data_IF_210202473866
#
_entry.id   IF_210202473866
#
_cell.length_a   1.000
_cell.length_b   1.000
_cell.length_c   1.000
_cell.angle_alpha   90.00
_cell.angle_beta   90.00
_cell.angle_gamma   90.00
#
_symmetry.space_group_name_H-M   'P 1'
#
loop_
_entity.id
_entity.type
_entity.pdbx_description
1 polymer ?
#
# COMPACT_ATOMS: atom_id res chain seq x y z
N UNK A 1 12.22 -10.78 6.53
CA UNK A 1 11.25 -9.37 7.27
C UNK A 1 10.23 -9.42 7.89
N UNK A 2 10.88 -10.27 9.13
CA UNK A 2 10.09 -10.20 10.49
C UNK A 2 9.85 -9.71 11.14
N UNK A 3 10.48 -8.62 11.51
CA UNK A 3 11.32 -7.91 12.62
C UNK A 3 10.82 -7.74 13.87
N UNK A 4 9.51 -7.37 13.52
CA UNK A 4 8.25 -6.92 14.26
C UNK A 4 6.96 -7.99 14.82
N UNK A 5 7.02 -8.79 13.79
CA UNK A 5 5.81 -9.72 14.10
C UNK A 5 6.66 -11.26 15.38
N UNK A 6 7.47 -11.07 15.61
CA UNK A 6 8.35 -12.13 16.20
C UNK A 6 8.57 -10.98 17.48
N UNK A 7 8.04 -11.68 18.90
CA UNK A 7 8.08 -11.23 19.66
C UNK A 7 9.84 -11.41 20.24
N UNK A 8 10.60 -10.64 20.27
CA UNK A 8 12.31 -10.75 21.00
C UNK A 8 12.21 -10.12 22.16
N UNK A 9 11.48 -11.29 23.00
CA UNK A 9 11.81 -11.33 24.23
C UNK A 9 12.54 -12.03 24.76
N UNK A 10 13.32 -13.18 23.82
CA UNK A 10 14.29 -14.05 24.06
C UNK A 10 15.97 -13.03 23.48
N UNK A 11 17.05 -13.38 24.15
CA UNK A 11 18.16 -13.08 23.41
C UNK A 11 18.47 -13.65 21.97
N UNK A 12 19.36 -12.59 21.82
CA UNK A 12 19.82 -13.02 19.94
C UNK A 12 19.83 -14.30 19.37
N UNK A 13 19.85 -15.46 20.44
CA UNK A 13 19.69 -16.68 19.81
C UNK A 13 18.38 -17.97 20.17
N UNK A 14 17.27 -17.45 20.18
CA UNK A 14 15.98 -17.34 20.29
C UNK A 14 14.88 -16.72 19.31
N UNK A 15 15.10 -16.58 18.22
CA UNK A 15 14.60 -15.76 17.15
C UNK A 15 13.37 -17.03 16.88
N UNK A 16 12.46 -16.86 17.31
CA UNK A 16 11.28 -17.87 16.49
C UNK A 16 11.56 -17.67 14.78
N UNK A 17 11.89 -18.95 13.64
CA UNK A 17 11.43 -18.51 12.45
C UNK A 17 9.94 -18.55 12.01
N UNK A 18 9.51 -17.95 10.86
CA UNK A 18 7.88 -18.16 10.87
C UNK A 18 7.97 -19.19 10.43
N UNK A 19 7.09 -20.11 10.86
CA UNK A 19 6.73 -21.25 10.12
C UNK A 19 5.44 -21.10 9.45
N UNK A 20 5.97 -21.88 8.00
CA UNK A 20 4.46 -22.21 6.79
C UNK A 20 3.45 -22.87 7.27
N UNK A 21 2.51 -22.42 7.82
CA UNK A 21 1.20 -23.36 8.63
C UNK A 21 0.36 -23.77 7.20
N UNK A 22 -0.04 -22.81 5.94
CA UNK A 22 -0.58 -23.64 5.25
C UNK A 22 -0.38 -22.75 3.49
N UNK A 23 -0.06 -23.12 2.43
CA UNK A 23 0.11 -22.68 1.17
C UNK A 23 -1.26 -22.56 0.72
N UNK A 24 -1.25 -21.21 0.25
CA UNK A 24 -3.04 -20.92 -0.83
C UNK A 24 -2.41 -19.99 -2.10
N UNK A 25 -3.38 -19.93 -2.95
CA UNK A 25 -3.26 -19.20 -4.08
C UNK A 25 -3.90 -17.93 -3.86
N UNK A 26 -3.79 -17.10 -4.90
CA UNK A 26 -4.57 -15.84 -4.65
C UNK A 26 -5.93 -16.27 -5.10
N UNK A 27 -6.08 -17.01 -5.92
CA UNK A 27 -7.83 -17.66 -6.09
C UNK A 27 -8.16 -17.83 -5.03
N UNK A 28 -7.74 -18.68 -3.97
CA UNK A 28 -7.97 -19.01 -2.71
C UNK A 28 -8.56 -17.71 -1.46
N UNK A 29 -8.42 -16.72 -1.54
CA UNK A 29 -8.25 -15.42 -1.41
C UNK A 29 -9.22 -14.11 -1.76
N UNK A 30 -9.77 -14.95 -2.86
CA UNK A 30 -11.26 -13.92 -3.61
C UNK A 30 -12.24 -14.36 -2.72
N UNK A 31 -12.89 -12.76 -2.32
CA UNK A 31 -14.27 -12.44 -1.50
C UNK A 31 -14.27 -13.12 0.21
N UNK A 32 -12.67 -13.23 0.42
CA UNK A 32 -12.91 -13.16 1.85
C UNK A 32 -12.95 -11.86 2.10
N UNK A 33 -14.09 -11.90 3.27
CA UNK A 33 -14.57 -10.55 4.10
C UNK A 33 -13.52 -10.07 5.21
N UNK A 34 -12.86 -9.11 4.72
CA UNK A 34 -11.37 -8.43 5.35
C UNK A 34 -12.61 -7.03 6.36
N UNK A 35 -11.76 -6.95 7.82
CA UNK A 35 -11.95 -5.28 8.86
C UNK A 35 -10.85 -4.97 8.33
N UNK A 36 -10.51 -3.61 7.73
CA UNK A 36 -9.58 -2.79 7.74
C UNK A 36 -9.47 -1.73 8.34
N UNK A 37 -7.83 -1.50 8.79
CA UNK A 37 -7.83 -0.44 9.59
C UNK A 37 -7.86 1.08 9.00
N UNK A 38 -8.84 1.82 9.67
CA UNK A 38 -9.39 3.20 8.94
C UNK A 38 -10.32 3.28 7.97
N UNK A 39 -10.89 2.38 7.85
CA UNK A 39 -11.75 1.94 6.28
C UNK A 39 -13.09 2.61 6.76
N UNK A 40 -13.56 3.29 5.49
CA UNK A 40 -14.61 3.70 6.53
C UNK A 40 -15.75 2.20 5.82
N UNK A 41 -15.84 1.88 5.37
CA UNK A 41 -16.24 0.18 5.42
C UNK A 41 -16.18 -0.53 6.23
N UNK A 42 -16.97 -1.06 7.27
CA UNK A 42 -17.21 -2.24 8.32
C UNK A 42 -16.49 -3.43 8.02
N UNK A 43 -16.48 -3.70 6.45
CA UNK A 43 -16.41 -5.07 5.47
C UNK A 43 -15.99 -4.61 4.45
N UNK A 44 -14.64 -5.13 4.35
CA UNK A 44 -13.99 -4.94 3.05
C UNK A 44 -13.72 -6.19 2.20
N UNK A 45 -13.72 -6.62 0.65
CA UNK A 45 -13.38 -8.17 0.52
C UNK A 45 -12.08 -7.88 -0.61
N UNK A 46 -11.40 -9.36 -0.70
CA UNK A 46 -9.74 -9.40 -1.14
C UNK A 46 -10.99 -9.64 -2.83
N UNK A 47 -9.95 -8.52 -3.75
CA UNK A 47 -10.15 -8.92 -5.00
C UNK A 47 -9.17 -9.09 -5.66
N UNK A 48 -9.10 -9.79 -7.06
CA UNK A 48 -7.95 -9.98 -8.06
C UNK A 48 -7.09 -8.68 -8.43
N UNK A 49 -6.23 -8.38 -8.36
CA UNK A 49 -5.47 -7.57 -9.51
C UNK A 49 -4.43 -8.19 -10.50
N UNK A 50 -4.63 -8.14 -11.43
CA UNK A 50 -3.68 -8.72 -12.31
C UNK A 50 -2.40 -7.98 -12.67
N UNK A 51 -2.26 -6.76 -12.06
CA UNK A 51 -0.69 -5.55 -12.17
C UNK A 51 -0.14 -5.82 -11.28
N UNK A 52 -0.25 -6.51 -10.37
CA UNK A 52 0.78 -6.59 -8.53
C UNK A 52 2.13 -7.57 -9.20
N UNK A 53 2.96 -6.24 -8.73
CA UNK A 53 4.10 -6.86 -8.72
C UNK A 53 4.68 -8.07 -7.69
N UNK A 54 5.20 -9.23 -8.10
CA UNK A 54 5.07 -9.98 -6.88
C UNK A 54 6.79 -10.06 -6.17
N UNK A 55 7.59 -9.10 -7.10
CA UNK A 55 8.71 -8.97 -6.41
C UNK A 55 8.92 -7.84 -5.75
N UNK A 56 7.78 -7.00 -5.12
CA UNK A 56 8.12 -5.80 -4.02
C UNK A 56 6.42 -6.39 -2.93
N UNK A 57 7.20 -5.80 -1.78
CA UNK A 57 5.88 -5.73 -0.67
C UNK A 57 5.66 -7.26 -0.70
N UNK A 58 4.25 -7.13 -0.17
CA UNK A 58 3.92 -8.43 0.30
C UNK A 58 2.85 -9.43 -0.76
N UNK A 59 3.17 -8.98 -1.93
CA UNK A 59 1.73 -9.37 -2.42
C UNK A 59 0.59 -9.12 -2.51
N UNK A 60 0.36 -8.32 -1.42
CA UNK A 60 -1.18 -8.10 -1.12
C UNK A 60 -1.24 -6.43 -1.35
N UNK A 61 -2.10 -5.90 -1.79
CA UNK A 61 -2.22 -4.66 -2.03
C UNK A 61 -3.16 -3.66 -1.34
N UNK A 62 -3.23 -2.64 -0.65
CA UNK A 62 -4.45 -2.65 0.09
C UNK A 62 -5.38 -1.03 -1.58
N UNK A 63 -6.48 -1.10 -1.84
CA UNK A 63 -7.24 -0.38 -2.32
C UNK A 63 -7.56 0.52 -2.28
N UNK A 64 -7.22 1.96 -2.67
CA UNK A 64 -7.41 2.98 -2.40
C UNK A 64 -7.84 4.13 -3.57
N UNK A 65 -9.48 3.87 -4.11
CA UNK A 65 -9.55 3.90 -5.57
C UNK A 65 -9.54 5.93 -5.56
N UNK A 66 -9.79 6.56 -4.92
CA UNK A 66 -9.97 7.98 -4.38
C UNK A 66 -8.83 8.45 -4.69
N UNK A 67 -7.29 8.35 -4.74
CA UNK A 67 -6.29 8.88 -4.68
C UNK A 67 -4.95 7.92 -5.60
N UNK A 68 -5.67 6.70 -5.84
CA UNK A 68 -4.92 5.53 -6.26
C UNK A 68 -5.50 5.12 -8.29
N UNK A 69 -4.86 5.84 -9.11
CA UNK A 69 -5.52 5.15 -10.39
C UNK A 69 -5.70 3.91 -10.27
N UNK A 70 -4.60 2.77 -10.18
CA UNK A 70 -5.00 1.55 -10.82
C UNK A 70 -5.86 0.54 -9.82
N UNK A 71 -6.01 1.53 -9.05
CA UNK A 71 -7.14 0.65 -7.64
C UNK A 71 -8.73 1.45 -8.27
N UNK A 72 -8.43 2.13 -8.60
CA UNK A 72 -10.39 3.11 -9.15
C UNK A 72 -10.38 2.46 -10.21
N UNK A 73 -9.23 2.37 -11.85
CA UNK A 73 -10.11 1.55 -12.64
C UNK A 73 -9.69 -0.14 -12.61
N UNK A 74 -9.23 -0.70 -10.82
CA UNK A 74 -9.16 -1.81 -11.34
C UNK A 74 -11.28 -2.26 -10.55
N UNK A 75 -11.32 -1.56 -9.66
CA UNK A 75 -12.63 -1.11 -9.20
C UNK A 75 -13.89 -1.22 -9.93
N UNK A 76 -13.68 -0.25 -10.88
CA UNK A 76 -14.61 0.14 -11.96
C UNK A 76 -14.63 -0.73 -13.21
N UNK A 77 -13.50 -1.24 -13.43
CA UNK A 77 -13.27 -2.92 -14.17
C UNK A 77 -14.44 -4.10 -13.58
N UNK A 78 -14.40 -4.22 -12.04
CA UNK A 78 -14.79 -4.98 -11.30
C UNK A 78 -16.46 -4.90 -11.67
N UNK A 79 -17.20 -3.48 -11.14
CA UNK A 79 -18.35 -3.36 -11.60
C UNK A 79 -19.18 -3.55 -12.89
N UNK A 80 -18.11 -2.75 -14.00
CA UNK A 80 -18.55 -2.95 -14.82
C UNK A 80 -18.37 -4.11 -16.12
N UNK A 81 -17.71 -5.04 -15.66
CA UNK A 81 -17.25 -6.22 -16.54
C UNK A 81 -17.89 -7.31 -15.85
N UNK A 82 -19.52 -7.33 -15.96
CA UNK A 82 -20.14 -8.92 -15.67
C UNK A 82 -19.33 -10.25 -16.16
N UNK A 83 -18.43 -10.18 -17.37
CA UNK A 83 -17.62 -11.48 -17.76
C UNK A 83 -16.43 -11.67 -17.14
N UNK A 84 -16.12 -10.56 -16.96
CA UNK A 84 -14.57 -10.91 -16.16
C UNK A 84 -15.02 -11.15 -14.27
N UNK A 85 -15.94 -10.97 -13.87
CA UNK A 85 -16.17 -11.43 -12.54
C UNK A 85 -16.89 -13.13 -12.52
N UNK A 86 -17.79 -13.38 -13.26
CA UNK A 86 -17.83 -14.62 -13.81
C UNK A 86 -16.48 -15.31 -14.15
N UNK A 87 -15.37 -14.99 -14.43
CA UNK A 87 -14.19 -15.76 -15.17
C UNK A 87 -13.37 -15.91 -13.49
N UNK A 88 -13.23 -14.46 -12.94
CA UNK A 88 -12.77 -14.60 -11.64
C UNK A 88 -13.36 -14.95 -10.52
N UNK A 89 -14.74 -15.76 -10.52
CA UNK A 89 -15.69 -16.05 -9.51
C UNK A 89 -15.66 -14.61 -8.26
N UNK A 90 -16.16 -13.50 -8.75
CA UNK A 90 -15.91 -12.38 -8.17
C UNK A 90 -17.62 -12.20 -8.10
N UNK A 91 -18.25 -12.26 -6.93
CA UNK A 91 -19.42 -11.36 -7.11
C UNK A 91 -19.84 -10.32 -6.99
N UNK A 92 -20.56 -9.53 -7.52
CA UNK A 92 -21.44 -8.07 -7.69
C UNK A 92 -21.24 -7.57 -6.05
N UNK A 93 -22.21 -8.03 -5.02
CA UNK A 93 -21.83 -7.87 -4.13
C UNK A 93 -20.43 -7.07 -3.46
N UNK A 94 -19.58 -7.83 -3.69
CA UNK A 94 -18.12 -7.53 -3.49
C UNK A 94 -17.66 -5.92 -4.29
N UNK A 95 -18.05 -5.51 -5.02
CA UNK A 95 -17.79 -4.43 -5.32
C UNK A 95 -18.50 -3.60 -6.39
N UNK A 96 -19.66 -3.68 -6.02
CA UNK A 96 -21.35 -2.97 -6.66
C UNK A 96 -21.17 -1.62 -5.69
N UNK A 97 -21.21 -2.23 -4.38
CA UNK A 97 -21.66 -1.22 -3.15
C UNK A 97 -20.63 -0.10 -3.02
N UNK A 98 -19.36 -0.67 -3.19
CA UNK A 98 -18.34 0.34 -3.08
C UNK A 98 -18.06 1.19 -3.82
N UNK A 99 -18.41 2.73 -3.25
CA UNK A 99 -18.02 3.94 -3.75
C UNK A 99 -16.64 4.79 -3.71
N UNK A 100 -15.98 5.05 -4.00
CA UNK A 100 -14.91 5.95 -3.87
C UNK A 100 -15.48 6.83 -2.94
N UNK A 101 -14.03 6.79 -1.99
CA UNK A 101 -14.21 7.30 -0.37
C UNK A 101 -13.78 8.31 -0.41
N UNK A 102 -13.63 9.89 -0.49
CA UNK A 102 -13.19 10.81 -0.68
C UNK A 102 -12.77 11.09 0.91
N UNK A 103 -11.05 11.12 0.73
CA UNK A 103 -10.07 11.15 2.24
C UNK A 103 -9.43 12.64 2.00
N UNK A 104 -9.01 13.01 0.78
CA UNK A 104 -8.06 14.51 0.41
C UNK A 104 -8.56 15.31 -0.41
N UNK A 105 -8.27 16.33 -0.22
CA UNK A 105 -8.81 17.68 -0.72
C UNK A 105 -6.86 18.19 -1.38
N UNK A 106 -7.17 18.38 -2.68
CA UNK A 106 -5.73 19.13 -3.51
C UNK A 106 -6.43 20.21 -4.13
N UNK A 107 -6.51 21.57 -3.41
CA UNK A 107 -6.93 22.83 -3.32
C UNK A 107 -6.22 23.72 -4.47
N UNK A 108 -5.15 23.63 -4.71
CA UNK A 108 -3.86 24.23 -5.82
C UNK A 108 -4.31 23.30 -7.12
N UNK A 109 -5.34 22.40 -7.07
CA UNK A 109 -5.42 21.73 -8.54
C UNK A 109 -7.31 20.92 -8.85
N UNK A 110 -7.23 21.30 -10.07
CA UNK A 110 -8.75 21.34 -10.52
C UNK A 110 -9.23 19.31 -10.19
N UNK A 111 -8.27 18.62 -9.50
CA UNK A 111 -8.52 16.99 -8.68
C UNK A 111 -9.52 17.29 -8.05
N UNK A 112 -10.34 18.11 -7.14
CA UNK A 112 -11.05 17.90 -6.45
C UNK A 112 -10.58 17.52 -5.19
N UNK A 113 -12.04 16.62 -4.64
CA UNK A 113 -12.09 15.53 -3.25
C UNK A 113 -11.71 14.37 -3.78
N UNK A 114 -11.34 13.68 -5.23
CA UNK A 114 -10.73 12.90 -5.71
C UNK A 114 -9.95 12.81 -6.39
N UNK A 115 -9.01 12.74 -6.49
CA UNK A 115 -7.76 12.70 -7.61
C UNK A 115 -7.17 11.75 -8.78
N UNK A 116 -7.93 10.70 -7.94
CA UNK A 116 -7.82 9.05 -8.64
C UNK A 116 -8.96 9.14 -9.99
N UNK A 117 -9.90 9.21 -9.88
CA UNK A 117 -11.14 9.56 -10.76
C UNK A 117 -11.04 10.39 -11.25
N UNK A 118 -10.36 11.61 -10.95
CA UNK A 118 -10.20 12.81 -11.85
C UNK A 118 -9.26 12.78 -13.30
N UNK A 119 -8.47 12.31 -12.94
CA UNK A 119 -6.64 12.33 -13.49
C UNK A 119 -7.22 10.77 -14.75
N UNK A 120 -8.06 9.92 -14.56
CA UNK A 120 -8.35 9.11 -15.16
C UNK A 120 -9.25 9.42 -16.29
N UNK A 121 -10.24 9.63 -16.04
CA UNK A 121 -11.46 10.82 -17.07
C UNK A 121 -10.28 11.77 -18.12
N UNK A 122 -9.41 12.48 -17.63
CA UNK A 122 -8.33 13.71 -18.32
C UNK A 122 -7.74 12.77 -18.84
N UNK A 123 -7.26 11.53 -18.51
CA UNK A 123 -6.51 10.84 -19.42
C UNK A 123 -6.96 10.06 -20.08
N UNK A 124 -8.06 9.68 -20.59
CA UNK A 124 -8.97 8.60 -20.77
C UNK A 124 -8.56 7.18 -20.97
N UNK A 125 -8.32 7.04 -19.56
CA UNK A 125 -7.95 5.63 -18.87
C UNK A 125 -8.77 4.86 -18.86
N UNK A 126 -9.57 3.98 -19.62
CA UNK A 126 -10.19 2.84 -20.03
C UNK A 126 -10.09 2.00 -19.10
N UNK A 127 -8.92 0.95 -18.88
CA UNK A 127 -8.63 -0.13 -18.69
C UNK A 127 -7.84 -0.34 -17.67
N UNK A 128 -7.49 -1.07 -16.27
CA UNK A 128 -6.20 -0.96 -15.69
C UNK A 128 -5.44 -1.89 -16.98
N UNK A 129 -5.18 -2.54 -18.23
CA UNK A 129 -4.03 -2.72 -18.94
C UNK A 129 -3.36 -1.53 -19.60
N UNK A 130 -3.88 0.07 -19.27
CA UNK A 130 -3.08 0.71 -19.94
C UNK A 130 -1.63 1.22 -18.78
N UNK A 131 -1.33 0.30 -19.10
CA UNK A 131 -0.16 0.49 -18.02
C UNK A 131 0.73 2.11 -17.98
N UNK A 132 1.38 1.90 -18.90
CA UNK A 132 2.13 3.62 -19.07
C UNK A 132 1.52 4.55 -19.14
N UNK A 133 -0.02 5.06 -19.26
CA UNK A 133 -0.47 6.05 -18.65
C UNK A 133 -0.98 5.68 -16.91
N UNK A 134 -1.30 4.97 -17.05
CA UNK A 134 -1.31 4.41 -15.16
C UNK A 134 -0.29 4.95 -14.31
N UNK A 135 1.09 4.39 -14.95
CA UNK A 135 2.27 5.23 -14.20
C UNK A 135 2.41 6.54 -13.90
N UNK A 136 1.61 7.05 -15.33
CA UNK A 136 2.07 8.74 -15.02
C UNK A 136 1.10 9.00 -14.43
N UNK A 137 -0.41 8.67 -14.51
CA UNK A 137 -1.65 9.55 -13.73
C UNK A 137 -0.61 9.15 -12.08
N UNK A 138 -0.66 7.99 -11.55
CA UNK A 138 0.11 8.05 -10.57
C UNK A 138 1.21 8.35 -10.00
N UNK A 139 1.97 8.75 -10.54
CA UNK A 139 3.03 10.06 -10.40
C UNK A 139 2.97 11.28 -10.20
N UNK A 140 2.19 11.73 -10.55
CA UNK A 140 1.43 12.76 -11.10
C UNK A 140 0.17 12.86 -9.37
N UNK A 141 -0.58 12.16 -9.55
CA UNK A 141 -1.39 11.68 -8.35
C UNK A 141 -0.27 12.06 -6.63
N UNK A 142 0.41 10.91 -6.55
CA UNK A 142 1.09 10.66 -5.57
C UNK A 142 1.97 11.90 -5.33
N UNK A 143 2.44 12.76 -6.16
CA UNK A 143 3.53 13.30 -5.95
C UNK A 143 2.04 15.10 -5.39
N UNK A 144 1.49 15.04 -5.97
CA UNK A 144 0.99 16.11 -5.49
C UNK A 144 -0.23 16.35 -3.95
N UNK A 145 -0.39 15.15 -4.32
CA UNK A 145 -1.14 14.54 -2.85
C UNK A 145 -0.17 14.41 -1.21
N UNK A 146 0.62 13.88 -2.09
CA UNK A 146 2.07 14.32 -0.82
C UNK A 146 2.56 15.42 -0.50
N UNK A 147 2.12 16.58 -1.23
CA UNK A 147 3.03 18.16 -0.36
C UNK A 147 1.56 19.26 -0.76
N UNK A 148 0.68 18.74 -1.63
CA UNK A 148 -0.64 19.82 -1.11
C UNK A 148 -1.48 19.05 -0.70
N UNK A 149 -1.69 17.80 -0.47
CA UNK A 149 -2.97 17.18 0.17
C UNK A 149 -3.30 17.51 1.46
N UNK A 150 -4.42 18.07 1.53
CA UNK A 150 -5.35 18.02 3.11
C UNK A 150 -5.96 16.95 3.50
N UNK A 151 -6.00 16.37 4.44
CA UNK A 151 -6.89 15.27 4.62
C UNK A 151 -8.18 16.26 5.12
N UNK A 152 -9.72 15.29 4.69
CA UNK A 152 -10.76 15.96 5.14
C UNK A 152 -11.52 14.87 6.02
N UNK A 153 -10.93 14.13 6.09
CA UNK A 153 -11.71 13.11 7.21
C UNK A 153 -10.82 12.67 8.54
N UNK A 154 -11.25 11.74 9.36
CA UNK A 154 -10.55 11.21 10.61
C UNK A 154 -10.20 12.31 11.71
N UNK A 155 -9.27 12.08 12.64
CA UNK A 155 -8.68 12.65 13.94
C UNK A 155 -7.66 13.66 13.22
N UNK A 156 -7.18 13.92 11.87
CA UNK A 156 -6.44 14.51 11.29
C UNK A 156 -7.10 15.07 10.32
N UNK A 157 -8.45 15.63 10.14
CA UNK A 157 -9.18 16.19 9.34
C UNK A 157 -8.19 17.93 9.28
N UNK A 158 -8.33 18.49 8.11
CA UNK A 158 -7.62 19.94 8.33
C UNK A 158 -5.96 19.77 7.93
N UNK A 159 -5.60 18.85 8.20
CA UNK A 159 -4.11 18.99 8.36
C UNK A 159 -3.17 17.85 7.02
N UNK A 160 -2.14 19.05 6.34
CA UNK A 160 -1.17 18.21 5.14
C UNK A 160 -0.96 17.26 5.99
N UNK A 161 -0.72 15.84 4.35
CA UNK A 161 -0.48 14.30 4.49
C UNK A 161 0.67 14.45 4.89
N UNK A 162 2.13 15.84 4.29
CA UNK A 162 3.38 15.64 4.61
C UNK A 162 3.38 15.19 6.39
N UNK A 163 2.45 16.16 6.79
CA UNK A 163 3.23 16.44 8.69
C UNK A 163 2.56 15.44 9.23
N UNK A 164 1.49 14.99 8.29
CA UNK A 164 0.32 13.64 9.35
C UNK A 164 0.94 12.04 9.00
N UNK A 165 1.67 11.73 8.42
CA UNK A 165 1.70 10.79 7.74
C UNK A 165 2.79 9.99 8.60
N UNK A 166 3.79 10.47 8.75
CA UNK A 166 4.36 9.50 10.12
C UNK A 166 3.60 9.42 11.60
N UNK A 167 2.84 10.29 11.96
CA UNK A 167 1.79 10.47 13.08
C UNK A 167 0.69 9.27 12.92
N UNK A 168 0.21 9.21 11.85
CA UNK A 168 -0.71 7.87 11.31
C UNK A 168 -0.42 6.79 11.49
N UNK A 169 1.33 6.68 10.58
CA UNK A 169 1.63 5.29 10.51
C UNK A 169 2.12 5.01 12.17
N UNK A 170 2.39 6.03 13.21
CA UNK A 170 2.77 5.46 14.32
C UNK A 170 1.44 5.49 15.21
N UNK A 171 -0.12 5.85 15.54
CA UNK A 171 -0.64 5.45 15.80
C UNK A 171 -1.56 4.15 15.46
N UNK A 172 -0.94 3.92 14.11
CA UNK A 172 -1.47 2.13 13.61
C UNK A 172 -0.78 1.12 14.38
N UNK A 173 0.46 1.44 14.35
CA UNK A 173 1.75 0.59 15.02
C UNK A 173 1.51 0.72 16.60
N UNK A 174 0.87 1.90 17.15
CA UNK A 174 0.79 1.52 18.56
C UNK A 174 -0.32 0.97 18.92
N UNK A 175 -1.45 1.42 17.97
CA UNK A 175 -2.67 0.27 18.25
C UNK A 175 -3.15 -1.09 18.10
N UNK A 176 -1.66 -1.55 17.56
CA UNK A 176 -1.40 -3.13 16.89
C UNK A 176 -2.10 -2.83 15.74
N UNK A 177 -2.49 -2.01 14.63
CA UNK A 177 -3.42 -2.16 13.25
C UNK A 177 -2.29 -2.28 12.50
N UNK A 178 -1.05 -1.70 12.51
CA UNK A 178 0.00 -2.23 11.58
C UNK A 178 1.66 -2.69 12.33
N UNK A 179 1.82 -3.10 11.47
CA UNK A 179 3.45 -3.54 11.59
C UNK A 179 4.58 -2.94 10.81
N UNK A 180 5.96 -2.58 11.32
CA UNK A 180 6.60 -1.90 10.19
C UNK A 180 7.68 -3.16 9.32
N UNK A 181 7.42 -3.03 7.96
CA UNK A 181 8.14 -4.35 7.29
C UNK A 181 9.16 -3.05 6.30
N UNK A 182 10.53 -4.20 6.51
CA UNK A 182 11.70 -3.26 5.79
C UNK A 182 11.61 -4.40 4.01
N UNK A 183 11.78 -3.93 3.18
CA UNK A 183 12.91 -5.02 2.27
C UNK A 183 13.59 -3.98 1.22
N UNK A 184 14.64 -4.74 0.59
CA UNK A 184 15.54 -4.18 -0.41
C UNK A 184 14.53 -3.64 -1.27
N UNK A 185 14.91 -1.99 -1.51
CA UNK A 185 13.98 -1.55 -2.57
C UNK A 185 14.44 -1.85 -4.29
N UNK A 186 15.38 -2.16 -4.19
CA UNK A 186 16.10 -3.00 -5.63
C UNK A 186 16.42 -4.78 -5.50
N UNK A 187 16.20 -5.30 -6.29
CA UNK A 187 16.94 -6.81 -6.47
C UNK A 187 18.01 -6.25 -5.79
N UNK A 188 18.85 -7.12 -4.56
CA UNK A 188 20.34 -7.33 -3.92
C UNK A 188 20.51 -8.47 -4.33
N UNK A 189 21.94 -9.00 -4.97
CA UNK A 189 22.48 -10.55 -4.88
C UNK A 189 23.91 -10.63 -4.52
N UNK A 190 23.61 -11.37 -3.44
CA UNK A 190 25.56 -11.21 -2.60
C UNK A 190 26.44 -12.16 -3.77
N UNK A 191 27.74 -12.36 -3.64
CA UNK A 191 28.62 -12.71 -4.62
C UNK A 191 28.46 -14.10 -4.31
N UNK A 192 27.73 -14.66 -3.27
CA UNK A 192 27.38 -15.98 -3.30
C UNK A 192 26.10 -16.83 -4.56
N UNK A 193 25.54 -15.55 -4.88
CA UNK A 193 24.34 -15.90 -5.80
C UNK A 193 22.82 -15.36 -5.07
N UNK A 194 23.53 -15.78 -3.79
CA UNK A 194 21.70 -15.52 -2.96
C UNK A 194 21.01 -14.23 -3.05
N UNK A 195 20.01 -14.27 -2.93
CA UNK A 195 19.40 -12.76 -2.93
C UNK A 195 19.19 -12.14 -1.67
N UNK A 196 19.55 -11.12 -1.26
CA UNK A 196 19.71 -10.77 0.08
C UNK A 196 18.44 -10.29 0.56
N UNK A 197 18.09 -10.17 2.06
CA UNK A 197 17.07 -9.43 2.91
C UNK A 197 17.44 -8.13 3.33
N UNK A 198 16.48 -7.74 4.04
CA UNK A 198 16.97 -6.85 4.76
C UNK A 198 16.52 -7.63 6.40
N UNK A 199 17.75 -7.58 7.42
CA UNK A 199 17.84 -8.49 8.80
C UNK A 199 17.79 -6.98 9.71
N UNK A 200 17.26 -7.30 10.77
CA UNK A 200 17.71 -6.46 12.00
C UNK A 200 18.54 -7.04 12.82
N UNK A 201 19.37 -7.37 12.72
CA UNK A 201 20.82 -7.76 13.88
C UNK A 201 21.47 -6.65 14.49
N UNK A 202 22.00 -7.89 15.45
CA UNK A 202 23.08 -6.72 16.34
C UNK A 202 24.46 -7.22 15.69
N UNK A 203 24.94 -5.59 15.41
CA UNK A 203 26.13 -5.39 14.34
C UNK A 203 26.74 -4.29 14.93
N UNK A 204 28.17 -4.65 14.94
CA UNK A 204 28.88 -2.92 14.95
C UNK A 204 29.06 -2.16 13.57
N UNK A 205 28.82 -1.11 13.77
CA UNK A 205 28.79 -0.06 13.17
C UNK A 205 29.26 1.90 13.10
N UNK A 206 29.35 1.86 11.96
CA UNK A 206 30.44 3.27 12.27
C UNK A 206 28.91 3.98 12.19
N UNK A 207 28.89 5.27 13.16
CA UNK A 207 27.87 6.06 13.39
C UNK A 207 28.71 7.51 12.03
N UNK A 208 28.63 7.33 10.76
CA UNK A 208 28.52 8.31 10.02
C UNK A 208 27.31 9.71 9.97
N UNK A 209 26.40 9.19 10.86
CA UNK A 209 25.68 10.59 11.29
C UNK A 209 25.48 11.51 12.80
N UNK A 210 27.07 11.12 12.64
CA UNK A 210 27.92 12.16 13.88
C UNK A 210 28.01 13.26 13.39
N UNK A 211 27.35 14.55 13.61
CA UNK A 211 27.57 15.70 13.22
C UNK A 211 28.74 16.01 13.46
N UNK A 212 29.91 15.79 14.63
CA UNK A 212 31.35 16.51 14.55
C UNK A 212 31.99 15.96 13.34
N UNK A 213 31.77 14.82 12.90
CA UNK A 213 32.35 14.03 12.40
C UNK A 213 32.37 14.13 11.24
N UNK A 214 30.92 14.85 10.23
CA UNK A 214 30.43 14.88 9.02
C UNK A 214 30.67 16.23 8.70
N UNK A 215 30.61 17.23 9.55
CA UNK A 215 31.29 18.62 9.26
C UNK A 215 32.56 18.71 9.21
N UNK A 216 33.24 17.28 9.40
CA UNK A 216 35.08 17.37 9.05
C UNK A 216 35.17 17.04 7.83
N UNK A 217 34.38 16.37 6.88
CA UNK A 217 34.68 15.33 5.93
C UNK A 217 33.80 16.11 4.77
#
# INVERSE_FOLDING_TARGET
AYQDILECELGADERKEPVCLLEKTGKDLVGLPLKAPLASYDTVYALPMMTISMGKGTGIVTSVPAEAPDDYVCLKDWQTRANWREQFDVKEEWCEPFKVVEILEIADSDFGTASAPYICEKMKIGSHKEKDKLAKAKKEVYLKGFYAGVLTVGPYAGQKVQDVKDVIKQDLVKSAEALVYYEPENRVVARSGDECIVALCDQWYLKYSDDTWTQKV
#
